data_IF_816215532575
#
_entry.id   IF_816215532575
#
_cell.length_a   1.000
_cell.length_b   1.000
_cell.length_c   1.000
_cell.angle_alpha   90.00
_cell.angle_beta   90.00
_cell.angle_gamma   90.00
#
_symmetry.space_group_name_H-M   'P 1'
#
loop_
_entity.id
_entity.type
_entity.pdbx_description
1 polymer ?
#
# COMPACT_ATOMS: atom_id res chain seq x y z
N UNK A 1 11.90 9.94 -8.11
CA UNK A 1 11.96 11.29 -8.33
C UNK A 1 13.29 11.58 -8.86
N UNK A 2 14.52 11.04 -8.19
CA UNK A 2 15.75 11.63 -9.06
C UNK A 2 16.25 10.77 -10.29
N UNK A 3 15.51 9.25 -10.17
CA UNK A 3 15.80 8.73 -11.42
C UNK A 3 15.32 9.32 -12.76
N UNK A 4 14.46 9.85 -12.32
CA UNK A 4 13.30 10.72 -13.59
C UNK A 4 14.27 11.94 -13.94
N UNK A 5 14.80 12.19 -12.41
CA UNK A 5 15.70 13.79 -13.13
C UNK A 5 16.79 13.18 -13.96
N UNK A 6 17.72 11.98 -13.42
CA UNK A 6 18.85 12.02 -14.13
C UNK A 6 18.44 11.19 -15.45
N UNK A 7 16.97 10.85 -15.93
CA UNK A 7 16.90 10.25 -17.40
C UNK A 7 16.73 11.17 -17.96
N UNK A 8 15.79 12.44 -17.59
CA UNK A 8 15.25 13.57 -18.29
C UNK A 8 17.05 15.01 -18.60
N UNK A 9 17.58 14.67 -18.01
CA UNK A 9 18.56 16.03 -18.16
C UNK A 9 19.12 16.16 -19.52
N UNK A 10 19.74 15.11 -20.30
CA UNK A 10 19.69 15.36 -21.45
C UNK A 10 19.39 16.10 -22.29
N UNK A 11 17.79 15.80 -22.23
CA UNK A 11 16.43 16.53 -23.16
C UNK A 11 16.21 18.24 -22.64
N UNK A 12 16.33 18.27 -21.10
CA UNK A 12 16.74 19.57 -20.71
C UNK A 12 17.18 20.78 -21.54
N UNK A 13 17.01 21.95 -21.50
CA UNK A 13 16.96 23.64 -21.90
C UNK A 13 18.72 23.06 -20.75
N UNK A 14 20.01 23.61 -21.08
CA UNK A 14 21.39 24.05 -20.90
C UNK A 14 21.11 24.53 -19.05
N UNK A 15 20.45 25.44 -19.06
CA UNK A 15 20.27 26.10 -17.80
C UNK A 15 19.48 25.15 -16.94
N UNK A 16 18.38 24.12 -17.17
CA UNK A 16 17.51 23.61 -16.55
C UNK A 16 18.50 22.00 -15.90
N UNK A 17 19.45 21.95 -16.68
CA UNK A 17 20.59 21.33 -16.59
C UNK A 17 21.71 21.23 -15.51
N UNK A 18 21.80 22.28 -15.37
CA UNK A 18 22.62 22.92 -14.37
C UNK A 18 21.75 22.73 -13.01
N UNK A 19 20.40 23.57 -12.73
CA UNK A 19 19.27 23.48 -11.89
C UNK A 19 19.39 21.48 -11.43
N UNK A 20 19.22 20.89 -12.19
CA UNK A 20 18.86 19.53 -12.17
C UNK A 20 20.46 18.66 -11.68
N UNK A 21 21.59 19.12 -12.08
CA UNK A 21 22.59 18.43 -11.77
C UNK A 21 23.05 18.69 -9.94
N UNK A 22 22.32 19.80 -9.84
CA UNK A 22 22.42 20.46 -8.20
C UNK A 22 21.75 19.86 -7.14
N UNK A 23 20.34 19.21 -7.82
CA UNK A 23 19.29 18.71 -7.39
C UNK A 23 20.01 17.16 -6.84
N UNK A 24 21.12 16.84 -7.96
CA UNK A 24 21.40 15.12 -7.72
C UNK A 24 22.54 15.25 -7.35
N UNK A 25 23.19 16.04 -7.22
CA UNK A 25 24.21 16.24 -6.24
C UNK A 25 23.97 16.36 -4.73
N UNK A 26 22.83 17.43 -4.51
CA UNK A 26 23.01 17.41 -3.25
C UNK A 26 21.08 17.53 -2.77
N UNK A 27 20.50 16.92 -3.00
CA UNK A 27 18.90 16.68 -2.62
C UNK A 27 18.39 17.01 -1.49
N UNK A 28 19.21 16.95 0.03
CA UNK A 28 18.54 17.76 1.04
C UNK A 28 18.99 18.84 0.86
N UNK A 29 20.01 19.61 0.87
CA UNK A 29 20.37 20.97 0.74
C UNK A 29 19.48 21.65 -0.18
N UNK A 30 19.46 21.15 -1.32
CA UNK A 30 18.51 21.73 -2.45
C UNK A 30 17.13 21.43 -2.16
N UNK A 31 16.24 20.56 -1.19
CA UNK A 31 14.70 21.23 -0.42
C UNK A 31 15.09 22.07 0.54
N UNK A 32 15.92 22.42 1.17
CA UNK A 32 16.36 23.51 1.97
C UNK A 32 16.49 24.83 2.18
N UNK A 33 17.11 24.60 0.77
CA UNK A 33 17.69 26.55 0.33
C UNK A 33 17.01 27.10 -0.45
N UNK A 34 16.58 28.35 -0.05
CA UNK A 34 15.93 29.89 -0.85
C UNK A 34 16.20 29.58 -2.28
N UNK A 35 15.01 29.85 -3.17
CA UNK A 35 15.31 30.24 -4.28
C UNK A 35 16.46 30.93 -5.25
N UNK A 36 16.75 31.92 -4.08
CA UNK A 36 18.46 32.80 -4.26
C UNK A 36 18.75 32.40 -4.59
N UNK A 37 19.31 31.40 -3.73
CA UNK A 37 20.89 30.25 -3.26
C UNK A 37 20.69 29.63 -4.20
N UNK A 38 19.36 29.00 -4.39
CA UNK A 38 19.46 27.81 -5.52
C UNK A 38 19.69 28.40 -6.93
N UNK A 39 19.69 29.38 -7.09
CA UNK A 39 19.73 30.36 -8.42
C UNK A 39 21.43 30.50 -8.62
N UNK A 40 21.72 30.98 -7.73
CA UNK A 40 23.59 31.59 -7.84
C UNK A 40 23.95 30.36 -7.64
N UNK A 41 23.77 29.24 -6.70
CA UNK A 41 24.63 27.66 -7.19
C UNK A 41 24.54 27.32 -8.40
N UNK A 42 24.00 26.69 -9.18
CA UNK A 42 23.19 26.68 -10.23
C UNK A 42 23.50 27.84 -11.51
N UNK A 43 24.30 28.92 -11.10
CA UNK A 43 24.41 29.97 -11.94
C UNK A 43 23.55 30.19 -13.12
N UNK A 44 21.93 30.41 -12.44
CA UNK A 44 20.94 30.62 -13.11
C UNK A 44 20.05 31.74 -13.00
N UNK A 45 18.92 32.28 -13.35
CA UNK A 45 18.03 33.13 -12.68
C UNK A 45 17.03 32.21 -11.48
N UNK A 46 16.37 33.00 -11.15
CA UNK A 46 15.24 31.92 -10.26
C UNK A 46 14.25 31.68 -11.20
N UNK A 47 13.55 32.42 -12.11
CA UNK A 47 12.57 32.13 -13.03
C UNK A 47 12.99 30.91 -13.35
N UNK A 48 14.19 30.54 -14.21
CA UNK A 48 15.05 29.63 -14.42
C UNK A 48 14.81 27.82 -13.46
N UNK A 49 14.72 28.69 -12.07
CA UNK A 49 14.52 27.60 -10.74
C UNK A 49 13.24 26.89 -11.47
N UNK A 50 12.37 27.72 -11.10
CA UNK A 50 10.38 27.56 -11.15
C UNK A 50 11.04 26.86 -12.52
N UNK A 51 11.03 27.17 -13.90
CA UNK A 51 11.11 26.63 -14.95
C UNK A 51 10.91 25.08 -15.10
N UNK A 52 12.55 24.70 -14.26
CA UNK A 52 13.32 23.70 -14.26
C UNK A 52 12.11 22.58 -13.44
N UNK A 53 11.40 23.18 -12.17
CA UNK A 53 10.49 22.54 -11.66
C UNK A 53 9.36 22.00 -12.56
N UNK A 54 8.56 23.12 -13.41
CA UNK A 54 7.22 22.65 -14.29
C UNK A 54 7.73 22.08 -15.21
N UNK A 55 9.13 21.85 -16.12
CA UNK A 55 9.36 20.88 -16.77
C UNK A 55 9.49 19.53 -16.19
N UNK A 56 9.61 19.44 -15.16
CA UNK A 56 9.86 18.04 -14.26
C UNK A 56 8.26 17.96 -13.77
N UNK A 57 6.96 18.34 -14.48
CA UNK A 57 6.05 18.18 -13.86
C UNK A 57 5.63 18.47 -12.72
N UNK A 58 6.08 19.33 -11.93
CA UNK A 58 5.40 19.64 -10.83
C UNK A 58 4.96 21.18 -10.98
N UNK A 59 4.15 21.73 -10.03
CA UNK A 59 3.27 23.14 -10.05
C UNK A 59 4.08 24.48 -10.01
N UNK A 60 5.19 24.46 -9.26
CA UNK A 60 6.77 24.96 -8.90
C UNK A 60 7.59 24.64 -8.13
N UNK A 61 8.17 25.48 -7.39
CA UNK A 61 9.30 25.40 -6.26
C UNK A 61 9.03 24.22 -4.97
N UNK A 62 7.81 25.35 -5.00
CA UNK A 62 7.23 24.74 -3.38
C UNK A 62 6.90 23.33 -3.35
N UNK A 63 6.08 22.68 -4.65
CA UNK A 63 5.86 21.39 -4.83
C UNK A 63 6.77 20.60 -4.87
N UNK A 64 7.67 20.86 -5.53
CA UNK A 64 9.08 20.13 -6.30
C UNK A 64 9.58 19.91 -4.56
N UNK A 65 9.85 20.79 -4.08
CA UNK A 65 10.44 20.54 -3.28
C UNK A 65 10.00 19.97 -1.95
N UNK A 66 8.88 19.56 -1.50
CA UNK A 66 7.99 19.20 -0.72
C UNK A 66 7.97 17.29 -1.43
N UNK A 67 8.00 17.28 -2.35
CA UNK A 67 8.14 15.70 -3.18
C UNK A 67 9.21 15.21 -2.76
N UNK A 68 10.89 16.30 -2.85
CA UNK A 68 12.02 16.07 -3.20
C UNK A 68 12.36 15.67 -1.95
N UNK A 69 11.69 16.45 -0.53
CA UNK A 69 12.13 16.40 0.75
C UNK A 69 11.43 15.05 0.86
N UNK A 70 10.07 14.49 0.17
CA UNK A 70 9.98 13.23 0.78
C UNK A 70 10.51 12.15 -0.17
N UNK A 71 11.33 12.24 -1.22
CA UNK A 71 12.09 11.43 -1.62
C UNK A 71 13.55 10.87 -1.49
N UNK A 72 13.85 12.16 -0.60
CA UNK A 72 15.22 11.85 0.10
C UNK A 72 15.50 12.13 1.23
N UNK A 73 14.68 11.64 2.40
CA UNK A 73 14.25 11.09 3.53
C UNK A 73 14.99 9.59 3.33
N UNK A 74 16.47 9.39 2.77
CA UNK A 74 16.62 8.34 3.28
C UNK A 74 17.20 8.19 5.05
N UNK A 75 15.94 7.78 5.41
CA UNK A 75 16.23 7.07 6.59
C UNK A 75 17.13 6.26 7.32
N UNK A 76 17.19 5.88 7.65
CA UNK A 76 18.36 4.63 8.40
C UNK A 76 18.61 3.54 6.98
N UNK A 77 19.15 3.30 6.11
CA UNK A 77 18.94 2.35 5.04
C UNK A 77 18.34 1.27 5.36
N UNK A 78 17.34 0.55 4.94
CA UNK A 78 16.93 -0.86 5.17
C UNK A 78 15.64 -0.50 6.07
N UNK A 79 15.59 0.30 7.09
CA UNK A 79 14.50 0.48 8.46
C UNK A 79 13.53 1.46 7.95
N UNK A 80 13.42 2.56 8.39
CA UNK A 80 12.65 3.66 8.47
C UNK A 80 13.12 5.28 7.49
N UNK A 81 11.94 5.57 6.26
CA UNK A 81 12.99 6.52 5.59
C UNK A 81 13.11 7.94 5.86
N UNK A 82 12.77 7.84 7.52
CA UNK A 82 12.65 9.35 7.85
C UNK A 82 13.47 9.43 9.10
N UNK A 83 14.16 7.85 9.55
CA UNK A 83 15.02 7.99 10.58
C UNK A 83 16.59 8.35 10.36
N UNK A 84 16.90 8.70 10.93
CA UNK A 84 18.68 9.05 10.76
C UNK A 84 19.16 8.69 12.04
N UNK A 85 20.92 8.16 11.81
CA UNK A 85 21.34 7.36 12.33
C UNK A 85 21.79 8.06 13.71
N UNK A 86 21.62 9.81 13.73
CA UNK A 86 21.81 10.67 14.88
C UNK A 86 20.78 10.52 15.63
N UNK A 87 19.13 10.18 15.05
CA UNK A 87 18.15 10.30 15.89
C UNK A 87 18.37 9.67 17.48
N UNK A 88 17.61 10.15 18.23
CA UNK A 88 17.40 9.82 19.72
C UNK A 88 16.08 9.02 19.71
N UNK A 89 15.55 8.00 20.54
CA UNK A 89 14.87 7.54 20.88
C UNK A 89 13.28 7.96 20.53
N UNK A 90 13.23 9.53 21.25
CA UNK A 90 12.01 9.93 20.96
C UNK A 90 11.82 10.64 19.97
N UNK A 91 12.72 10.79 19.14
CA UNK A 91 12.51 11.29 17.47
C UNK A 91 12.03 10.24 16.44
N UNK A 92 12.92 9.11 16.84
CA UNK A 92 12.54 7.68 16.11
C UNK A 92 11.26 7.60 16.42
N UNK A 93 10.38 7.56 17.65
CA UNK A 93 9.03 7.35 17.76
C UNK A 93 8.41 8.04 17.04
N UNK A 94 8.46 9.99 17.16
CA UNK A 94 7.92 10.47 16.36
C UNK A 94 7.83 10.14 14.90
N UNK A 95 9.04 9.99 14.82
CA UNK A 95 9.00 9.90 13.28
C UNK A 95 8.29 8.47 12.65
N UNK A 96 8.14 7.64 13.04
CA UNK A 96 7.51 6.21 12.96
C UNK A 96 6.24 6.73 12.98
N UNK A 97 5.36 7.73 14.28
CA UNK A 97 4.19 7.48 14.27
C UNK A 97 3.49 8.41 13.20
N UNK A 98 4.49 9.39 12.93
CA UNK A 98 3.82 10.81 11.95
C UNK A 98 3.65 9.98 10.35
N UNK A 99 4.43 9.82 10.14
CA UNK A 99 4.72 8.69 8.64
C UNK A 99 3.63 7.77 8.56
N UNK A 100 3.32 7.00 9.60
CA UNK A 100 1.84 6.05 9.58
C UNK A 100 0.97 6.79 9.70
N UNK A 101 0.38 7.83 10.30
CA UNK A 101 -0.06 8.92 10.70
C UNK A 101 -0.26 9.57 9.23
N UNK A 102 0.22 9.80 8.11
CA UNK A 102 0.58 10.56 6.93
C UNK A 102 -0.13 9.87 5.84
N UNK A 103 0.46 8.28 5.85
CA UNK A 103 0.43 7.51 5.39
C UNK A 103 -1.24 7.07 5.53
N UNK A 104 -2.05 6.97 6.49
CA UNK A 104 -3.52 7.05 6.94
C UNK A 104 -4.41 7.80 6.34
N UNK A 105 -4.11 8.87 6.54
CA UNK A 105 -4.25 10.51 5.95
C UNK A 105 -4.56 10.48 4.36
N UNK A 106 -3.29 9.83 3.86
CA UNK A 106 -3.31 9.50 2.30
C UNK A 106 -4.48 9.08 1.76
N UNK A 107 -4.06 8.04 2.38
CA UNK A 107 -5.30 6.88 2.08
C UNK A 107 -6.70 7.41 2.28
N UNK A 108 -7.10 7.94 3.15
CA UNK A 108 -8.64 8.56 3.72
C UNK A 108 -9.11 9.12 2.45
N UNK A 109 -8.22 9.86 1.90
CA UNK A 109 -8.47 10.94 0.81
C UNK A 109 -8.26 10.60 -0.44
N UNK A 110 -7.79 9.70 -0.64
CA UNK A 110 -7.15 8.92 -1.99
C UNK A 110 -8.13 7.61 -2.45
N UNK A 111 -8.66 7.12 -1.99
CA UNK A 111 -8.69 5.69 -1.27
C UNK A 111 -10.43 5.87 -2.27
N UNK A 112 -10.41 4.88 -3.30
CA UNK A 112 -12.36 5.10 -4.28
C UNK A 112 -13.34 4.21 -3.24
N UNK A 113 -13.95 5.05 -2.31
CA UNK A 113 -14.93 3.94 -1.96
C UNK A 113 -16.01 3.45 -2.76
N UNK A 114 -16.12 3.35 -3.71
CA UNK A 114 -16.73 2.58 -4.97
C UNK A 114 -15.80 1.48 -4.72
N UNK A 115 -14.55 1.26 -5.01
CA UNK A 115 -14.09 0.03 -5.07
C UNK A 115 -14.39 -0.77 -3.54
N UNK A 116 -13.94 0.10 -2.53
CA UNK A 116 -14.17 -0.47 -1.21
C UNK A 116 -16.09 -0.97 -0.57
N UNK A 117 -16.72 -0.55 -1.42
CA UNK A 117 -17.90 -0.54 -1.65
C UNK A 117 -18.14 -2.07 -2.21
N UNK A 118 -17.72 -2.26 -3.80
CA UNK A 118 -17.63 -3.09 -4.40
C UNK A 118 -16.87 -4.52 -3.53
N UNK A 119 -15.93 -4.52 -2.73
CA UNK A 119 -15.13 -5.27 -2.46
C UNK A 119 -15.42 -5.66 -1.21
N UNK A 120 -16.36 -5.15 -0.53
CA UNK A 120 -17.75 -4.79 0.46
C UNK A 120 -18.81 -6.33 0.75
N UNK A 121 -19.53 -5.93 -1.15
CA UNK A 121 -20.63 -6.25 -1.59
C UNK A 121 -20.22 -7.82 -1.75
N UNK A 122 -18.75 -8.29 -2.58
CA UNK A 122 -18.59 -9.29 -3.03
C UNK A 122 -17.91 -10.60 -1.57
N UNK A 123 -17.22 -9.70 -0.60
CA UNK A 123 -16.89 -10.59 0.45
C UNK A 123 -18.48 -10.79 1.43
N UNK A 124 -19.36 -10.01 1.53
CA UNK A 124 -20.45 -10.53 2.27
C UNK A 124 -21.34 -11.08 1.75
N UNK A 125 -21.17 -11.46 -0.20
CA UNK A 125 -22.44 -12.39 -0.85
C UNK A 125 -21.34 -13.60 -0.66
N UNK A 126 -20.05 -13.60 -0.90
CA UNK A 126 -19.19 -15.18 -0.38
C UNK A 126 -19.17 -15.38 0.81
N UNK A 127 -19.91 -14.34 1.71
CA UNK A 127 -20.00 -14.99 3.26
C UNK A 127 -22.04 -15.44 2.89
N UNK A 128 -22.29 -14.78 2.59
CA UNK A 128 -24.20 -14.76 2.65
C UNK A 128 -23.90 -16.88 2.07
N UNK A 129 -23.54 -16.70 1.04
CA UNK A 129 -23.55 -18.04 0.10
C UNK A 129 -22.94 -19.25 0.62
N UNK A 130 -22.09 -19.11 1.88
CA UNK A 130 -21.27 -20.03 2.62
C UNK A 130 -19.75 -20.25 1.55
N UNK A 131 -19.68 -19.53 0.56
CA UNK A 131 -18.52 -19.63 -0.21
C UNK A 131 -17.64 -19.68 0.09
N UNK A 132 -15.46 -19.83 -0.07
CA UNK A 132 -14.76 -19.30 0.38
C UNK A 132 -14.17 -18.28 0.36
N UNK A 133 -13.55 -17.93 1.05
CA UNK A 133 -12.78 -16.70 0.86
C UNK A 133 -11.48 -16.70 1.10
N UNK A 134 -10.72 -16.58 0.27
CA UNK A 134 -9.17 -16.75 0.41
C UNK A 134 -8.29 -15.33 0.09
N UNK A 135 -6.77 -15.52 1.68
CA UNK A 135 -6.36 -14.56 1.78
C UNK A 135 -4.88 -14.73 1.01
N UNK A 136 -4.13 -14.15 -0.09
CA UNK A 136 -3.33 -14.45 -0.60
C UNK A 136 -1.87 -13.59 -0.19
N UNK A 137 -0.98 -13.71 0.28
CA UNK A 137 0.33 -12.95 0.31
C UNK A 137 1.47 -13.49 1.03
N UNK A 138 2.52 -12.81 0.69
CA UNK A 138 4.14 -14.10 0.85
C UNK A 138 4.90 -12.48 1.78
N UNK A 139 5.17 -12.56 2.37
CA UNK A 139 6.41 -12.55 3.47
C UNK A 139 5.61 -11.73 4.40
N UNK A 140 5.70 -10.27 4.58
CA UNK A 140 5.15 -9.18 5.47
C UNK A 140 3.57 -9.24 4.95
N UNK A 141 3.33 -9.55 3.73
CA UNK A 141 1.80 -9.73 3.50
C UNK A 141 0.95 -10.53 3.64
N UNK A 142 2.10 -11.69 3.67
CA UNK A 142 1.46 -13.18 4.43
C UNK A 142 0.69 -12.62 5.78
N UNK A 143 1.60 -12.11 6.67
CA UNK A 143 1.08 -11.74 8.04
C UNK A 143 0.49 -10.87 8.07
N UNK A 144 -0.58 -10.32 7.01
CA UNK A 144 -1.47 -9.24 6.74
C UNK A 144 -2.63 -10.25 6.14
N UNK A 145 -2.32 -11.06 5.59
CA UNK A 145 -3.82 -12.20 5.35
C UNK A 145 -4.09 -13.21 6.21
N UNK A 146 -2.77 -13.54 7.11
CA UNK A 146 -2.70 -14.01 8.16
C UNK A 146 -3.88 -13.40 9.18
N UNK A 147 -4.01 -12.41 9.52
CA UNK A 147 -4.60 -11.22 10.23
C UNK A 147 -6.03 -11.21 9.64
N UNK A 148 -6.23 -10.89 8.27
CA UNK A 148 -7.26 -11.10 7.42
C UNK A 148 -8.21 -12.55 7.64
N UNK A 149 -7.56 -13.74 7.72
CA UNK A 149 -8.15 -14.49 8.07
C UNK A 149 -9.02 -14.71 9.68
N UNK A 150 -8.03 -14.56 10.24
CA UNK A 150 -8.51 -14.22 11.93
C UNK A 150 -9.71 -13.28 12.00
N UNK A 151 -9.79 -11.95 11.70
CA UNK A 151 -11.04 -10.92 11.40
C UNK A 151 -12.07 -12.06 10.85
N UNK A 152 -11.93 -12.70 9.41
CA UNK A 152 -13.13 -13.12 8.70
C UNK A 152 -13.39 -14.32 9.28
N UNK A 153 -12.42 -15.20 9.72
CA UNK A 153 -12.65 -16.57 10.83
C UNK A 153 -14.18 -16.05 11.44
N UNK A 154 -14.02 -14.85 12.69
CA UNK A 154 -14.80 -14.40 13.75
C UNK A 154 -16.11 -14.16 13.50
N UNK A 155 -15.67 -13.86 11.90
CA UNK A 155 -17.27 -13.78 11.14
C UNK A 155 -17.95 -14.59 11.04
N UNK A 156 -17.32 -15.96 11.49
CA UNK A 156 -18.15 -17.30 10.78
C UNK A 156 -17.92 -17.45 9.64
N UNK A 157 -17.17 -17.02 8.42
CA UNK A 157 -17.36 -17.28 7.50
C UNK A 157 -15.91 -18.50 7.18
N UNK A 158 -15.91 -19.03 6.12
CA UNK A 158 -15.22 -20.15 5.79
C UNK A 158 -13.64 -19.62 4.76
N UNK A 159 -13.09 -18.63 6.15
CA UNK A 159 -11.82 -17.64 5.80
C UNK A 159 -10.25 -18.37 5.69
N UNK A 160 -9.32 -18.45 5.15
CA UNK A 160 -8.22 -19.24 5.18
C UNK A 160 -6.97 -18.34 4.48
N UNK A 161 -5.87 -18.15 5.01
CA UNK A 161 -5.01 -17.75 4.62
C UNK A 161 -3.71 -18.77 3.90
N UNK A 162 -3.13 -18.41 2.75
CA UNK A 162 -2.05 -18.68 2.24
C UNK A 162 -0.74 -17.64 2.00
N UNK A 163 0.79 -18.31 2.53
CA UNK A 163 1.41 -17.33 2.58
C UNK A 163 2.94 -17.93 1.74
N UNK A 164 2.45 -19.36 1.33
CA UNK A 164 3.41 -20.31 0.67
C UNK A 164 2.90 -20.16 -1.07
N UNK A 165 3.76 -19.99 -1.99
CA UNK A 165 3.52 -20.06 -3.50
C UNK A 165 2.85 -21.16 -3.93
N UNK A 166 3.37 -22.03 -3.40
CA UNK A 166 2.96 -23.57 -4.11
C UNK A 166 1.48 -23.40 -3.52
N UNK A 167 1.12 -23.35 -2.37
CA UNK A 167 -0.33 -23.48 -1.82
C UNK A 167 -1.13 -22.73 -2.26
N UNK A 168 -0.67 -21.24 -2.45
CA UNK A 168 -1.42 -20.56 -2.94
C UNK A 168 -2.47 -20.49 -4.86
N UNK A 169 -1.24 -21.01 -5.64
CA UNK A 169 -1.40 -21.65 -6.98
C UNK A 169 -1.83 -22.92 -6.69
N UNK A 170 -1.79 -24.04 -6.14
CA UNK A 170 -2.92 -24.73 -5.77
C UNK A 170 -4.07 -24.72 -5.22
N UNK A 171 -4.50 -23.83 -4.57
CA UNK A 171 -6.19 -23.16 -3.62
C UNK A 171 -6.49 -22.65 -4.62
N UNK A 172 -5.64 -21.70 -5.45
CA UNK A 172 -6.27 -21.14 -6.62
C UNK A 172 -7.17 -22.18 -7.65
N UNK A 173 -6.62 -23.07 -7.86
CA UNK A 173 -6.50 -24.12 -9.13
C UNK A 173 -8.16 -24.86 -8.57
N UNK A 174 -8.40 -24.60 -7.53
CA UNK A 174 -9.94 -25.35 -6.12
C UNK A 174 -11.04 -24.19 -6.34
N UNK A 175 -10.47 -23.24 -6.58
CA UNK A 175 -11.75 -21.70 -6.35
C UNK A 175 -12.71 -21.74 -8.07
N UNK A 176 -13.56 -21.15 -7.40
CA UNK A 176 -15.34 -21.22 -8.52
C UNK A 176 -15.76 -19.89 -8.33
N UNK A 177 -17.20 -19.95 -9.25
CA UNK A 177 -17.50 -18.91 -9.56
C UNK A 177 -18.08 -19.26 -7.70
N UNK A 178 -18.64 -17.53 -7.12
CA UNK A 178 -18.93 -17.74 -5.94
C UNK A 178 -18.05 -17.65 -4.97
N UNK A 179 -16.62 -18.27 -4.97
CA UNK A 179 -15.46 -17.76 -4.41
C UNK A 179 -15.37 -16.66 -4.06
N UNK A 180 -14.02 -16.02 -3.29
CA UNK A 180 -13.47 -15.03 -3.46
C UNK A 180 -11.94 -14.82 -2.56
N UNK A 181 -11.30 -14.07 -3.33
CA UNK A 181 -9.81 -14.03 -3.16
C UNK A 181 -9.25 -12.90 -2.92
N UNK A 182 -8.30 -12.69 -1.96
CA UNK A 182 -8.30 -11.09 -1.41
C UNK A 182 -6.22 -11.52 -1.54
N UNK A 183 -6.07 -11.12 -2.51
CA UNK A 183 -4.19 -10.98 -2.87
C UNK A 183 -3.76 -9.80 -2.49
N UNK A 184 -2.67 -9.90 -1.75
CA UNK A 184 -2.06 -8.65 -1.27
C UNK A 184 -0.63 -8.48 -1.10
N UNK A 185 -0.15 -7.76 -1.81
CA UNK A 185 1.16 -7.35 -2.38
C UNK A 185 1.58 -5.95 -2.15
N UNK A 186 2.51 -5.13 -1.69
CA UNK A 186 2.51 -3.69 -2.01
C UNK A 186 3.07 -3.54 -3.31
N UNK A 187 4.23 -4.32 -3.57
CA UNK A 187 4.83 -4.04 -4.64
C UNK A 187 3.74 -4.53 -6.21
N UNK A 188 3.40 -5.15 -5.69
CA UNK A 188 2.61 -5.82 -7.40
C UNK A 188 2.69 -6.56 -7.96
N UNK A 189 4.40 -7.03 -7.68
CA UNK A 189 5.35 -7.77 -8.64
C UNK A 189 5.99 -9.21 -8.10
N UNK A 190 5.42 -9.60 -7.26
CA UNK A 190 5.06 -10.96 -6.92
C UNK A 190 4.46 -11.68 -7.42
N UNK A 191 5.61 -12.88 -8.30
CA UNK A 191 5.03 -13.95 -9.95
C UNK A 191 4.35 -14.68 -9.31
N UNK A 192 4.29 -15.27 -8.31
CA UNK A 192 3.53 -16.39 -7.76
C UNK A 192 2.00 -16.03 -7.26
N UNK A 193 2.02 -14.24 -6.65
CA UNK A 193 0.81 -13.42 -6.43
C UNK A 193 0.22 -13.62 -7.67
N UNK A 194 0.84 -12.92 -8.80
CA UNK A 194 0.01 -12.72 -10.29
C UNK A 194 -0.31 -14.22 -10.98
N UNK A 195 0.70 -15.09 -10.81
CA UNK A 195 0.22 -16.71 -11.16
C UNK A 195 -1.57 -17.18 -10.52
N UNK A 196 -1.42 -17.17 -8.94
CA UNK A 196 -2.39 -17.46 -8.55
C UNK A 196 -3.72 -16.76 -8.72
N UNK A 197 -3.45 -15.53 -8.67
CA UNK A 197 -4.59 -14.69 -9.20
C UNK A 197 -4.85 -14.68 -10.38
N UNK A 198 -4.57 -15.09 -11.22
CA UNK A 198 -4.50 -15.18 -12.70
C UNK A 198 -5.74 -16.66 -12.62
N UNK A 199 -5.25 -17.34 -12.23
CA UNK A 199 -5.40 -19.24 -11.45
C UNK A 199 -7.16 -18.88 -11.34
N UNK A 200 -7.22 -18.09 -10.23
CA UNK A 200 -8.70 -17.65 -9.17
C UNK A 200 -9.65 -16.94 -10.49
N UNK A 201 -9.39 -16.31 -11.12
CA UNK A 201 -9.74 -15.50 -11.92
C UNK A 201 -10.42 -15.97 -13.07
N UNK A 202 -9.53 -16.91 -13.58
CA UNK A 202 -9.72 -17.79 -14.92
C UNK A 202 -10.84 -19.07 -14.54
N UNK A 203 -10.65 -19.44 -13.13
CA UNK A 203 -11.79 -20.10 -12.49
C UNK A 203 -13.05 -19.39 -12.31
N UNK A 204 -13.11 -18.37 -12.27
CA UNK A 204 -14.54 -17.83 -12.25
C UNK A 204 -14.53 -17.07 -10.65
N UNK A 205 -13.64 -17.06 -9.89
CA UNK A 205 -13.28 -16.59 -8.41
C UNK A 205 -13.06 -15.50 -8.40
N UNK A 206 -13.95 -14.41 -7.74
CA UNK A 206 -13.97 -12.90 -7.18
C UNK A 206 -12.62 -12.80 -7.22
N UNK A 207 -11.71 -11.72 -7.43
CA UNK A 207 -10.37 -11.43 -7.18
C UNK A 207 -10.16 -10.16 -6.49
N UNK A 208 -9.82 -9.99 -5.44
CA UNK A 208 -9.77 -8.48 -4.81
C UNK A 208 -8.14 -8.45 -4.80
N UNK A 209 -7.41 -7.29 -5.31
CA UNK A 209 -6.28 -7.02 -5.00
C UNK A 209 -5.92 -5.70 -4.40
N UNK A 210 -4.95 -5.54 -2.93
CA UNK A 210 -4.55 -4.64 -2.77
C UNK A 210 -3.23 -4.50 -2.82
N UNK A 211 -3.07 -3.46 -3.53
CA UNK A 211 -1.51 -3.37 -4.56
C UNK A 211 -1.11 -1.42 -4.42
N UNK A 212 -0.02 -1.60 -4.86
CA UNK A 212 0.11 -0.11 -5.43
C UNK A 212 -0.72 0.05 -6.85
N UNK A 213 -1.10 1.45 -7.08
CA UNK A 213 -1.46 1.69 -8.39
C UNK A 213 -0.37 1.22 -9.45
N UNK A 214 -0.69 1.12 -11.00
CA UNK A 214 -0.22 0.57 -11.69
C UNK A 214 0.59 -0.42 -11.77
N UNK A 215 0.75 -1.39 -10.85
CA UNK A 215 1.22 -2.16 -10.26
C UNK A 215 0.53 -3.93 -11.63
N UNK A 216 2.04 -4.99 -12.12
CA UNK A 216 1.23 -5.58 -12.79
C UNK A 216 -0.25 -6.86 -12.27
N UNK A 217 -0.16 -6.66 -11.00
CA UNK A 217 -1.07 -7.25 -9.92
C UNK A 217 -2.41 -6.54 -10.41
N UNK A 218 -2.37 -4.93 -10.14
CA UNK A 218 -3.63 -4.16 -10.50
C UNK A 218 -4.72 -4.17 -11.91
N UNK A 219 -3.22 -4.79 -12.74
CA UNK A 219 -3.82 -4.60 -14.22
C UNK A 219 -4.29 -6.33 -14.36
N UNK A 220 -4.15 -7.53 -13.45
CA UNK A 220 -5.32 -8.93 -13.15
C UNK A 220 -6.80 -8.31 -12.75
N UNK A 221 -7.45 -6.88 -12.21
CA UNK A 221 -8.40 -6.71 -12.28
C UNK A 221 -9.01 -5.76 -13.32
N UNK A 222 -8.39 -5.36 -14.45
CA UNK A 222 -8.83 -4.58 -15.54
C UNK A 222 -10.08 -5.47 -15.89
N UNK A 223 -10.58 -6.00 -15.72
CA UNK A 223 -11.81 -6.78 -15.77
C UNK A 223 -12.93 -7.01 -15.04
N UNK A 224 -14.34 -7.07 -15.74
CA UNK A 224 -15.51 -7.03 -14.83
C UNK A 224 -15.44 -8.20 -13.70
N UNK A 225 -15.67 -7.81 -12.34
CA UNK A 225 -15.89 -9.04 -11.39
C UNK A 225 -14.57 -9.15 -10.69
N UNK A 226 -13.68 -8.15 -11.03
CA UNK A 226 -12.35 -8.06 -10.16
C UNK A 226 -11.93 -6.61 -9.52
N UNK A 227 -11.68 -6.15 -8.51
CA UNK A 227 -11.57 -5.35 -7.70
C UNK A 227 -9.85 -4.94 -7.47
N UNK A 228 -9.54 -3.72 -7.85
CA UNK A 228 -8.39 -3.18 -7.12
C UNK A 228 -8.70 -2.24 -5.75
N UNK A 229 -8.13 -2.70 -5.12
CA UNK A 229 -7.84 -1.31 -3.57
C UNK A 229 -6.59 -1.17 -3.77
N UNK A 230 -6.43 -0.06 -4.43
CA UNK A 230 -5.32 0.76 -4.53
C UNK A 230 -4.66 0.93 -3.19
N UNK A 231 -3.54 0.61 -2.42
CA UNK A 231 -2.60 1.22 -1.46
C UNK A 231 -1.25 1.87 -1.81
N UNK A 232 -1.12 2.79 -2.12
CA UNK A 232 -0.26 3.52 -2.59
C UNK A 232 0.33 4.28 -1.53
N UNK A 233 1.05 3.53 -1.30
CA UNK A 233 2.61 4.37 -0.35
C UNK A 233 3.86 4.02 -1.07
N UNK A 234 4.51 5.44 -0.77
CA UNK A 234 5.66 5.29 -1.12
C UNK A 234 7.19 4.98 -0.30
N UNK A 235 7.33 3.34 -0.41
CA UNK A 235 8.40 2.69 -0.03
C UNK A 235 9.54 1.79 -1.46
N UNK A 236 10.80 2.25 -1.13
CA UNK A 236 11.46 2.02 -1.58
C UNK A 236 11.41 0.87 -1.92
N UNK A 237 11.94 -0.14 -2.99
CA UNK A 237 12.00 -1.59 -3.81
C UNK A 237 13.09 -2.28 -3.30
N UNK A 238 13.92 -1.30 -2.75
CA UNK A 238 15.34 -2.82 -1.96
C UNK A 238 15.30 -2.38 -0.45
N UNK A 239 14.07 -2.48 0.24
CA UNK A 239 13.68 -2.21 1.32
C UNK A 239 13.76 -3.73 2.12
N UNK A 240 14.69 -3.37 3.38
CA UNK A 240 14.52 -4.79 4.18
C UNK A 240 13.31 -5.13 4.83
N UNK A 241 12.32 -4.03 5.25
CA UNK A 241 10.99 -4.03 5.61
C UNK A 241 10.46 -3.65 5.45
N UNK A 242 8.82 -3.70 4.61
CA UNK A 242 8.11 -2.83 4.64
C UNK A 242 7.39 -2.36 5.69
N UNK A 243 7.29 -1.09 6.58
CA UNK A 243 6.87 -0.99 7.85
C UNK A 243 5.79 -0.55 7.53
N UNK A 244 5.76 0.81 6.93
CA UNK A 244 4.28 1.54 7.09
C UNK A 244 2.95 1.16 5.94
N UNK A 245 3.78 0.69 4.93
CA UNK A 245 2.94 -0.16 4.11
C UNK A 245 2.16 -1.52 4.29
N UNK A 246 2.74 -2.32 5.37
CA UNK A 246 1.96 -3.73 6.15
C UNK A 246 0.97 -2.83 6.95
N UNK A 247 1.12 -1.57 7.50
CA UNK A 247 -0.06 -0.92 8.61
C UNK A 247 -1.19 -0.63 7.96
N UNK A 248 -0.37 0.34 6.64
CA UNK A 248 -1.75 0.38 5.49
C UNK A 248 -2.59 -0.54 5.29
N UNK A 249 -2.43 -1.75 4.85
CA UNK A 249 -2.47 -3.16 4.67
C UNK A 249 -3.66 -3.49 5.45
N UNK A 250 -3.05 -3.57 6.74
CA UNK A 250 -4.02 -3.97 7.75
C UNK A 250 -5.15 -3.40 7.97
N UNK A 251 -4.98 -1.70 8.11
CA UNK A 251 -6.11 -0.93 7.96
C UNK A 251 -6.77 -0.95 6.97
N UNK A 252 -6.68 -1.63 5.50
CA UNK A 252 -7.55 -1.82 4.65
C UNK A 252 -8.34 -3.22 5.24
N UNK A 253 -7.53 -3.99 5.52
CA UNK A 253 -8.36 -5.04 6.03
C UNK A 253 -9.66 -4.76 6.91
N UNK A 254 -8.95 -3.84 8.13
CA UNK A 254 -10.12 -3.66 9.14
C UNK A 254 -11.25 -2.99 8.87
N UNK A 255 -10.89 -2.45 8.01
CA UNK A 255 -12.47 -1.47 7.05
C UNK A 255 -12.74 -2.66 6.37
N UNK A 256 -12.79 -3.47 5.63
CA UNK A 256 -13.48 -4.15 5.02
C UNK A 256 -13.88 -5.12 5.83
N UNK A 257 -13.40 -5.89 7.02
CA UNK A 257 -13.75 -6.58 7.68
C UNK A 257 -15.27 -6.14 8.75
N UNK A 258 -15.24 -4.54 8.77
CA UNK A 258 -15.87 -3.59 9.95
C UNK A 258 -16.83 -3.89 9.05
N UNK A 259 -16.62 -3.27 8.03
CA UNK A 259 -18.23 -2.62 6.32
C UNK A 259 -18.86 -4.66 6.30
N UNK A 260 -18.05 -5.80 5.96
CA UNK A 260 -18.63 -6.82 5.88
C UNK A 260 -19.73 -7.29 7.12
N UNK A 261 -19.32 -6.95 8.49
CA UNK A 261 -19.88 -7.25 9.70
C UNK A 261 -20.82 -6.76 9.93
N UNK A 262 -20.93 -5.53 9.05
CA UNK A 262 -22.20 -4.37 8.95
C UNK A 262 -23.06 -5.03 8.25
N UNK A 263 -22.71 -5.54 7.01
CA UNK A 263 -23.40 -6.17 6.25
C UNK A 263 -24.41 -7.53 6.55
N UNK A 264 -23.52 -8.24 7.24
CA UNK A 264 -23.87 -9.58 7.75
C UNK A 264 -25.01 -9.08 8.82
N UNK A 265 -24.69 -8.30 9.67
CA UNK A 265 -25.96 -7.74 10.35
C UNK A 265 -25.87 -8.04 11.94
N UNK A 266 -26.22 -7.31 12.78
CA UNK A 266 -25.80 -7.72 14.15
C UNK A 266 -26.19 -9.08 14.61
N UNK A 267 -28.05 -9.00 14.49
CA UNK A 267 -28.37 -10.18 14.96
C UNK A 267 -27.76 -11.47 14.59
N UNK A 268 -27.47 -11.59 13.52
CA UNK A 268 -26.36 -12.98 13.06
C UNK A 268 -25.34 -13.02 13.75
N UNK A 269 -24.39 -11.86 13.75
CA UNK A 269 -23.09 -11.90 14.73
C UNK A 269 -22.78 -11.97 16.14
N UNK A 270 -23.94 -10.87 16.71
CA UNK A 270 -23.94 -11.10 18.09
C UNK A 270 -23.66 -12.10 18.93
N UNK A 271 -24.57 -13.37 18.54
CA UNK A 271 -24.88 -14.73 19.06
C UNK A 271 -23.58 -15.55 18.92
N UNK A 272 -23.31 -15.48 17.14
CA UNK A 272 -22.11 -16.24 17.21
C UNK A 272 -20.52 -15.49 17.92
N UNK A 273 -20.51 -14.11 18.58
CA UNK A 273 -19.38 -13.58 18.84
C UNK A 273 -19.48 -14.08 20.49
N UNK A 274 -20.89 -13.82 20.94
CA UNK A 274 -20.87 -14.19 22.50
C UNK A 274 -20.50 -15.32 22.66
N UNK A 275 -20.94 -15.97 22.03
CA UNK A 275 -20.96 -18.24 21.87
C UNK A 275 -19.22 -17.95 22.34
N UNK A 276 -18.42 -17.68 21.22
CA UNK A 276 -17.22 -17.64 21.13
C UNK A 276 -16.54 -17.30 22.49
N UNK A 277 -17.05 -16.26 22.45
CA UNK A 277 -16.79 -15.22 23.98
C UNK A 277 -16.92 -16.04 25.07
N UNK A 278 -18.07 -16.97 24.89
CA UNK A 278 -18.16 -17.22 26.39
C UNK A 278 -17.38 -18.93 26.53
N UNK A 279 -17.32 -19.18 25.41
CA UNK A 279 -16.52 -20.25 25.25
C UNK A 279 -14.83 -20.05 25.80
N UNK A 280 -14.27 -19.01 25.55
CA UNK A 280 -13.19 -18.15 25.75
C UNK A 280 -12.95 -18.02 27.49
N UNK A 281 -14.33 -18.03 28.35
CA UNK A 281 -14.07 -17.02 29.30
C UNK A 281 -13.27 -18.68 30.32
N UNK A 282 -13.03 -19.75 30.77
CA UNK A 282 -12.50 -20.11 30.81
C UNK A 282 -11.24 -20.70 30.81
N UNK A 283 -10.39 -20.17 29.81
CA UNK A 283 -9.14 -19.75 29.15
C UNK A 283 -8.35 -18.56 29.96
N UNK A 284 -9.52 -17.80 30.27
CA UNK A 284 -8.61 -16.80 31.52
C UNK A 284 -8.28 -16.83 32.58
N UNK A 285 -7.34 -16.90 33.35
CA UNK A 285 -6.91 -16.62 34.47
C UNK A 285 -7.45 -15.57 35.08
N UNK A 286 -8.61 -15.34 36.38
CA UNK A 286 -9.15 -14.42 36.89
C UNK A 286 -7.86 -13.86 38.37
#
# INVERSE_FOLDING_TARGET
MLDRIKASLPSLAPAEQRVGKLVLADPRAFANLPVSELADRSHVSKPTVIRFCRSMGYDGLSDFKLKLAGSVSEGVPFIHRSVDMDDKTSDVLVKVIDNTVAAFLKYRNDASSAAIEKAVDALANTYRTGKRIEFFGVGNSGIVAQDAQHKFFRLGGSAIAYSDGHMQVMSASLLGPGDCVVVISNSGRTRDLMDAAGIARKNGATTIVITASGSPLANVTQQAGHIHLAADHPEGYDRYSPMVSRLLHLMIIDVLATCVALRIGGDKLQPLLQGMKDNLRSKRYT
#
